data_IF_836476552030
#
_entry.id   IF_836476552030
#
_cell.length_a   1.000
_cell.length_b   1.000
_cell.length_c   1.000
_cell.angle_alpha   90.00
_cell.angle_beta   90.00
_cell.angle_gamma   90.00
#
_symmetry.space_group_name_H-M   'P 1'
#
loop_
_entity.id
_entity.type
_entity.pdbx_description
1 polymer ?
#
# COMPACT_ATOMS: atom_id res chain seq x y z
N UNK A 1 -5.18 -19.50 -16.90
CA UNK A 1 -5.29 -19.62 -15.78
C UNK A 1 -5.18 -18.04 -14.91
N UNK A 2 -6.11 -16.78 -15.50
CA UNK A 2 -5.54 -15.14 -14.70
C UNK A 2 -5.36 -15.79 -13.11
N UNK A 3 -4.02 -14.59 -12.67
CA UNK A 3 -3.91 -15.13 -11.62
C UNK A 3 -5.00 -14.23 -10.67
N UNK A 4 -5.59 -14.44 -9.65
CA UNK A 4 -6.26 -13.34 -8.58
C UNK A 4 -6.24 -12.23 -8.39
N UNK A 5 -4.67 -11.95 -8.31
CA UNK A 5 -4.23 -10.63 -8.10
C UNK A 5 -4.18 -9.71 -9.43
N UNK A 6 -4.35 -10.42 -10.02
CA UNK A 6 -4.47 -9.74 -11.79
C UNK A 6 -5.96 -9.27 -12.47
N UNK A 7 -6.87 -9.97 -11.55
CA UNK A 7 -8.47 -10.06 -11.89
C UNK A 7 -8.50 -8.51 -10.80
N UNK A 8 -8.07 -8.74 -9.28
CA UNK A 8 -8.62 -7.98 -8.57
C UNK A 8 -7.77 -6.29 -9.24
N UNK A 9 -6.66 -6.12 -9.36
CA UNK A 9 -6.41 -5.46 -10.13
C UNK A 9 -6.82 -4.50 -11.15
N UNK A 10 -7.19 -5.61 -12.21
CA UNK A 10 -8.29 -4.72 -13.09
C UNK A 10 -9.33 -4.61 -13.03
N UNK A 11 -9.95 -5.25 -11.90
CA UNK A 11 -11.72 -5.03 -10.98
C UNK A 11 -11.20 -3.43 -10.97
N UNK A 12 -10.41 -3.22 -9.91
CA UNK A 12 -10.18 -1.48 -9.26
C UNK A 12 -9.30 -0.55 -9.77
N UNK A 13 -9.38 -1.05 -11.82
CA UNK A 13 -8.61 -0.18 -12.22
C UNK A 13 -6.99 0.40 -11.98
N UNK A 14 -6.07 -0.81 -11.27
CA UNK A 14 -5.26 -0.32 -10.82
C UNK A 14 -3.98 -1.11 -11.12
N UNK A 15 -3.28 -0.53 -11.68
CA UNK A 15 -2.13 -1.19 -12.74
C UNK A 15 -0.82 -1.55 -11.84
N UNK A 16 -0.13 -2.48 -12.15
CA UNK A 16 1.39 -2.95 -11.26
C UNK A 16 2.08 -1.65 -11.45
N UNK A 17 1.93 -1.04 -12.23
CA UNK A 17 2.95 -0.06 -12.88
C UNK A 17 3.49 0.89 -11.69
N UNK A 18 3.04 1.06 -10.74
CA UNK A 18 3.55 2.54 -9.50
C UNK A 18 3.25 1.85 -8.21
N UNK A 19 4.73 1.01 -7.59
CA UNK A 19 5.24 0.98 -6.86
C UNK A 19 5.63 1.96 -5.81
N UNK A 20 5.23 1.97 -4.59
CA UNK A 20 5.53 3.03 -4.01
C UNK A 20 7.06 3.57 -3.65
N UNK A 21 7.51 2.30 -4.08
CA UNK A 21 9.36 1.55 -3.62
C UNK A 21 9.62 2.81 -4.42
N UNK A 22 9.23 3.23 -5.35
CA UNK A 22 10.17 4.24 -6.63
C UNK A 22 10.10 5.95 -6.31
N UNK A 23 9.40 6.12 -5.18
CA UNK A 23 9.42 7.67 -4.48
C UNK A 23 9.86 7.74 -3.14
N UNK A 24 10.21 6.49 -2.66
CA UNK A 24 11.16 6.39 -1.19
C UNK A 24 12.37 6.06 -1.11
N UNK A 25 13.26 6.83 -1.99
CA UNK A 25 14.83 6.33 -2.38
C UNK A 25 15.29 6.55 -0.78
N UNK A 26 14.44 7.48 0.03
CA UNK A 26 15.36 7.80 1.17
C UNK A 26 15.05 6.50 2.21
N UNK A 27 14.28 5.21 1.75
CA UNK A 27 14.11 4.35 3.05
C UNK A 27 15.18 3.40 2.82
N UNK A 28 15.60 2.25 4.20
CA UNK A 28 16.93 1.54 4.05
C UNK A 28 16.00 0.49 3.34
N UNK A 29 15.23 -0.15 3.65
CA UNK A 29 14.71 -1.45 3.23
C UNK A 29 13.13 -1.91 3.33
N UNK A 30 12.28 -2.93 2.95
CA UNK A 30 10.90 -3.16 2.73
C UNK A 30 10.46 -2.96 4.09
N UNK A 31 10.82 -3.53 5.09
CA UNK A 31 10.60 -3.44 6.81
C UNK A 31 9.90 -2.13 7.16
N UNK A 32 11.18 -1.28 7.01
CA UNK A 32 10.81 -0.04 7.12
C UNK A 32 9.41 1.47 6.03
N UNK A 33 9.62 0.77 5.11
CA UNK A 33 8.29 1.29 4.41
C UNK A 33 7.05 0.72 4.73
N UNK A 34 7.11 -0.65 5.26
CA UNK A 34 5.84 -1.54 5.75
C UNK A 34 5.11 -0.82 6.86
N UNK A 35 6.03 -0.66 7.82
CA UNK A 35 6.16 -0.05 9.45
C UNK A 35 5.78 1.46 8.89
N UNK A 36 6.25 1.81 8.23
CA UNK A 36 6.01 3.84 7.60
C UNK A 36 4.36 3.74 7.20
N UNK A 37 4.55 2.74 5.93
CA UNK A 37 2.57 2.36 5.40
C UNK A 37 1.75 2.06 6.15
N UNK A 38 1.90 1.47 7.59
CA UNK A 38 1.11 0.80 7.96
C UNK A 38 0.64 2.06 9.47
N UNK A 39 1.96 2.79 9.69
CA UNK A 39 1.70 3.74 10.93
C UNK A 39 0.80 5.07 10.31
N UNK A 40 1.10 4.93 8.45
CA UNK A 40 0.01 6.06 7.83
C UNK A 40 -1.33 5.48 8.03
N UNK A 41 -1.43 4.26 7.58
CA UNK A 41 -2.71 3.85 7.88
C UNK A 41 -3.72 3.97 8.87
N UNK A 42 -2.73 3.74 9.66
CA UNK A 42 -3.35 3.96 11.37
C UNK A 42 -3.67 4.83 11.52
N UNK A 43 -3.58 5.95 11.03
CA UNK A 43 -3.73 7.70 11.31
C UNK A 43 -5.18 7.79 11.13
N UNK A 44 -5.15 7.16 10.04
CA UNK A 44 -6.37 7.62 9.57
C UNK A 44 -7.56 6.81 9.80
N UNK A 45 -8.12 7.40 10.41
CA UNK A 45 -9.54 6.02 11.60
C UNK A 45 -10.71 6.01 10.24
N UNK A 46 -10.71 7.26 9.39
CA UNK A 46 -11.80 7.18 8.28
C UNK A 46 -11.49 5.79 6.95
N UNK A 47 -10.38 5.63 7.28
CA UNK A 47 -9.60 4.36 5.91
C UNK A 47 -10.84 2.65 6.43
N UNK A 48 -11.63 2.82 5.82
CA UNK A 48 -12.33 1.57 5.11
C UNK A 48 -11.21 0.29 4.66
N UNK A 49 -11.04 -1.01 5.29
CA UNK A 49 -10.18 -2.13 5.19
C UNK A 49 -11.97 -2.92 4.89
N UNK A 50 -10.78 -3.32 3.59
CA UNK A 50 -11.80 -4.52 2.47
C UNK A 50 -10.91 -5.26 2.96
N UNK A 51 -11.31 -6.65 3.93
CA UNK A 51 -10.32 -7.73 3.86
C UNK A 51 -10.64 -8.74 2.98
N UNK A 52 -9.52 -9.05 1.48
CA UNK A 52 -9.37 -10.52 1.07
C UNK A 52 -8.21 -11.45 1.16
N UNK A 53 -9.20 -12.55 1.79
CA UNK A 53 -7.98 -13.54 1.80
C UNK A 53 -7.83 -14.08 0.79
N UNK A 54 -6.48 -14.12 0.21
CA UNK A 54 -6.06 -14.38 -0.93
C UNK A 54 -4.72 -15.23 -0.57
N UNK A 55 -4.39 -16.45 -0.06
CA UNK A 55 -3.51 -17.51 0.25
C UNK A 55 -3.49 -17.53 2.29
N UNK A 56 -3.09 -18.33 2.37
CA UNK A 56 -3.43 -19.07 4.00
C UNK A 56 -2.31 -18.46 4.73
N UNK A 57 -1.41 -17.70 4.50
CA UNK A 57 -0.14 -17.25 5.23
C UNK A 57 0.30 -15.85 4.39
N UNK A 58 -0.50 -14.49 5.08
CA UNK A 58 -0.47 -13.07 4.54
C UNK A 58 -1.87 -12.35 4.08
N UNK A 59 -2.04 -11.82 4.34
CA UNK A 59 -3.40 -10.66 3.54
C UNK A 59 -2.87 -9.71 2.78
N UNK A 60 -4.00 -9.87 1.70
CA UNK A 60 -3.90 -8.79 0.87
C UNK A 60 -5.25 -7.69 1.20
N UNK A 61 -4.78 -6.95 0.93
CA UNK A 61 -5.66 -5.88 1.69
C UNK A 61 -6.19 -4.45 0.79
N UNK A 62 -7.46 -4.15 0.67
CA UNK A 62 -7.68 -2.84 -0.53
C UNK A 62 -8.11 -1.76 1.23
N UNK A 63 -7.56 -1.10 0.72
CA UNK A 63 -7.96 0.35 1.56
C UNK A 63 -8.49 1.89 0.81
N UNK A 64 -9.69 2.16 1.28
CA UNK A 64 -9.73 3.71 0.63
C UNK A 64 -9.64 4.63 1.19
N UNK A 65 -8.32 5.60 0.69
CA UNK A 65 -7.89 6.65 1.42
C UNK A 65 -8.15 7.88 0.66
N UNK A 66 -8.78 8.58 1.06
CA UNK A 66 -8.84 10.01 0.44
C UNK A 66 -9.71 10.16 -0.81
N UNK A 67 -10.96 8.78 -0.53
CA UNK A 67 -11.35 8.60 -2.24
C UNK A 67 -11.09 7.71 -2.94
N UNK A 68 -9.90 7.10 -2.97
CA UNK A 68 -8.83 6.69 -3.53
C UNK A 68 -8.73 5.11 -3.53
N UNK A 69 -8.58 3.98 -4.04
CA UNK A 69 -7.95 2.84 -3.51
C UNK A 69 -6.61 2.54 -3.90
N UNK A 70 -6.19 1.81 -2.40
CA UNK A 70 -4.86 1.06 -2.21
C UNK A 70 -4.81 -0.44 -2.17
N UNK A 71 -4.28 -0.50 -2.66
CA UNK A 71 -4.16 -2.33 -3.30
C UNK A 71 -2.85 -2.63 -2.19
N UNK A 72 -2.43 -3.18 -1.05
CA UNK A 72 -1.55 -4.17 -0.23
C UNK A 72 -1.46 -5.47 -0.38
N UNK A 73 -0.39 -6.03 -0.77
CA UNK A 73 -0.19 -7.33 -0.77
C UNK A 73 0.83 -7.27 0.38
N UNK A 74 0.12 -7.94 1.84
CA UNK A 74 1.27 -8.12 3.07
C UNK A 74 1.46 -9.41 2.99
N UNK A 75 2.00 -10.20 2.96
CA UNK A 75 3.12 -11.80 2.91
C UNK A 75 3.80 -11.79 3.69
N UNK A 76 4.39 -13.17 3.95
CA UNK A 76 5.50 -13.46 4.68
C UNK A 76 6.46 -13.11 3.80
N UNK A 77 6.65 -13.30 2.27
CA UNK A 77 7.76 -12.87 1.68
C UNK A 77 7.65 -11.40 0.62
N UNK A 78 6.84 -10.66 0.80
CA UNK A 78 6.56 -9.39 -0.12
C UNK A 78 5.42 -8.82 0.56
N UNK A 79 6.10 -7.54 0.58
CA UNK A 79 5.26 -6.17 0.93
C UNK A 79 5.23 -5.39 -0.13
N UNK A 80 3.89 -5.19 -0.81
CA UNK A 80 3.50 -4.55 -2.25
C UNK A 80 2.92 -3.58 -1.88
N UNK A 81 2.57 -2.33 -2.29
CA UNK A 81 1.48 -0.74 -2.09
C UNK A 81 1.53 -0.70 -3.32
N UNK A 82 0.34 -0.92 -4.20
CA UNK A 82 -0.43 -0.51 -5.46
C UNK A 82 -1.55 0.47 -5.62
N UNK A 83 -1.13 1.72 -6.03
CA UNK A 83 -2.13 2.65 -6.31
C UNK A 83 -2.06 3.76 -7.56
N UNK A 84 -2.80 4.30 -7.89
CA UNK A 84 -2.32 5.05 -8.50
C UNK A 84 -1.58 6.24 -8.66
N UNK A 85 -0.80 6.74 -9.30
CA UNK A 85 0.16 7.61 -9.11
C UNK A 85 0.08 8.67 -8.19
N UNK A 86 -1.13 9.61 -8.64
CA UNK A 86 -1.05 11.01 -7.38
C UNK A 86 -1.24 10.55 -5.89
N UNK A 87 -2.12 8.91 -5.74
CA UNK A 87 -2.25 8.73 -4.15
C UNK A 87 -1.02 8.14 -3.37
N UNK A 88 -0.13 7.72 -4.86
CA UNK A 88 1.31 7.33 -3.98
C UNK A 88 2.64 8.27 -3.61
N UNK A 89 2.06 9.10 -4.46
CA UNK A 89 2.45 10.56 -4.52
C UNK A 89 2.34 11.22 -2.85
N UNK A 90 1.17 11.36 -2.86
CA UNK A 90 0.79 11.36 -1.67
C UNK A 90 0.80 11.18 -0.18
N UNK A 91 0.74 9.63 -0.34
CA UNK A 91 1.25 8.67 1.00
C UNK A 91 2.79 8.90 1.06
N UNK A 92 3.49 8.72 -0.28
CA UNK A 92 5.52 9.12 -0.08
C UNK A 92 5.35 10.89 0.62
N UNK A 93 4.49 11.60 0.68
CA UNK A 93 4.55 13.32 1.38
C UNK A 93 4.15 12.69 2.33
N UNK A 94 3.59 12.17 2.90
CA UNK A 94 3.16 11.64 4.27
C UNK A 94 3.95 10.87 4.98
N UNK A 95 4.54 9.83 4.64
CA UNK A 95 5.52 8.92 5.02
C UNK A 95 7.18 10.02 5.47
N UNK A 96 7.26 10.82 4.49
CA UNK A 96 8.16 12.26 4.66
C UNK A 96 8.35 12.61 5.56
N UNK A 97 7.17 13.13 5.40
CA UNK A 97 6.41 13.98 6.92
C UNK A 97 6.29 13.40 8.05
N UNK A 98 5.96 12.39 8.72
CA UNK A 98 6.34 11.59 9.98
C UNK A 98 7.35 11.08 10.05
N UNK A 99 8.60 10.59 9.21
CA UNK A 99 9.96 10.71 9.23
C UNK A 99 10.94 11.84 9.63
N UNK A 100 10.27 12.79 9.21
CA UNK A 100 11.05 14.09 10.01
C UNK A 100 10.44 14.49 11.11
N UNK A 101 9.03 14.18 11.48
CA UNK A 101 8.78 14.24 12.88
C UNK A 101 9.19 13.67 13.79
N UNK A 102 10.30 12.48 13.66
CA UNK A 102 10.89 11.97 14.72
C UNK A 102 9.95 11.21 15.42
N UNK A 103 8.71 10.61 14.82
CA UNK A 103 7.86 9.52 14.82
C UNK A 103 8.12 8.05 14.72
#
# INVERSE_FOLDING_TARGET
MENRIDEMLKKYNLNKANSILSFLDDFRDEAEVRGYCMRVLQAYSDLKKEDWIIGIEGGDYIYSFDGHLIFITDDIWSFNLVATQPVLELLAGKMRMLKQSGL
#
